data_IF_940854226778
#
_entry.id   IF_940854226778
#
_cell.length_a   1.000
_cell.length_b   1.000
_cell.length_c   1.000
_cell.angle_alpha   90.00
_cell.angle_beta   90.00
_cell.angle_gamma   90.00
#
_symmetry.space_group_name_H-M   'P 1'
#
loop_
_entity.id
_entity.type
_entity.pdbx_description
1 polymer ?
#
# COMPACT_ATOMS: atom_id res chain seq x y z
N UNK A 1 22.57 10.88 6.53
CA UNK A 1 21.14 10.91 7.02
C UNK A 1 19.57 10.93 6.82
N UNK A 2 18.84 10.51 7.57
CA UNK A 2 17.68 9.70 7.34
C UNK A 2 16.90 10.93 6.65
N UNK A 3 16.16 10.84 5.91
CA UNK A 3 15.49 11.79 4.92
C UNK A 3 13.91 12.09 5.89
N UNK A 4 13.78 13.10 5.69
CA UNK A 4 12.86 13.47 6.60
C UNK A 4 11.74 12.89 6.57
N UNK A 5 10.82 12.82 4.93
CA UNK A 5 9.63 12.15 5.08
C UNK A 5 9.77 10.73 5.55
N UNK A 6 10.47 10.45 5.68
CA UNK A 6 11.04 8.41 6.27
C UNK A 6 10.69 8.77 7.51
N UNK A 7 11.12 9.77 8.35
CA UNK A 7 11.58 9.93 10.00
C UNK A 7 10.17 10.33 10.07
N UNK A 8 9.16 11.26 9.88
CA UNK A 8 7.89 11.83 10.15
C UNK A 8 6.76 10.44 9.70
N UNK A 9 7.26 9.35 8.70
CA UNK A 9 6.44 8.45 8.23
C UNK A 9 6.58 7.53 9.26
N UNK A 10 7.56 7.13 10.05
CA UNK A 10 7.73 6.43 11.11
C UNK A 10 7.62 6.95 12.12
N UNK A 11 7.20 8.15 12.79
CA UNK A 11 7.03 8.92 13.82
C UNK A 11 5.10 8.56 13.99
N UNK A 12 4.36 8.80 12.82
CA UNK A 12 3.16 8.48 12.58
C UNK A 12 2.90 7.35 12.49
N UNK A 13 2.99 6.29 12.08
CA UNK A 13 3.49 4.96 12.27
C UNK A 13 3.62 4.40 13.55
N UNK A 14 4.30 4.77 14.72
CA UNK A 14 4.74 4.29 15.94
C UNK A 14 3.64 5.38 17.20
N UNK A 15 3.26 6.28 16.68
CA UNK A 15 1.91 6.85 17.29
C UNK A 15 0.68 6.32 17.41
N UNK A 16 0.49 6.16 15.73
CA UNK A 16 -1.10 5.50 15.96
C UNK A 16 -1.32 4.09 16.16
N UNK A 17 -0.46 3.18 16.05
CA UNK A 17 0.23 1.74 17.12
C UNK A 17 -0.09 1.98 18.47
N UNK A 18 0.54 3.28 19.05
CA UNK A 18 0.84 3.67 20.61
C UNK A 18 -1.02 3.31 20.69
N UNK A 19 -1.15 4.96 19.72
CA UNK A 19 -3.23 4.87 20.11
C UNK A 19 -3.66 3.31 20.06
N UNK A 20 -3.06 2.61 19.09
CA UNK A 20 -3.94 1.14 19.16
C UNK A 20 -4.08 0.51 20.12
N UNK A 21 -2.66 0.26 21.07
CA UNK A 21 -2.50 -0.07 22.12
C UNK A 21 -3.15 0.38 23.58
N UNK A 22 -3.92 1.79 23.28
CA UNK A 22 -4.61 2.02 24.61
C UNK A 22 -5.67 2.10 24.70
N UNK A 23 -6.37 1.56 25.74
CA UNK A 23 -7.83 1.43 25.75
C UNK A 23 -8.39 2.92 26.33
N UNK A 24 -7.38 3.81 26.56
CA UNK A 24 -8.07 5.05 26.75
C UNK A 24 -8.61 6.11 25.52
N UNK A 25 -7.66 5.80 24.23
CA UNK A 25 -8.16 6.06 22.67
C UNK A 25 -8.92 5.66 22.19
N UNK A 26 -10.27 6.11 21.97
CA UNK A 26 -11.33 6.05 21.22
C UNK A 26 -11.06 6.11 19.79
N UNK A 27 -10.13 5.43 19.04
CA UNK A 27 -9.63 5.11 17.39
C UNK A 27 -10.60 4.87 16.83
N UNK A 28 -11.44 4.96 17.57
CA UNK A 28 -13.07 4.12 16.53
C UNK A 28 -13.91 5.84 15.84
N UNK A 29 -13.28 6.93 16.68
CA UNK A 29 -14.45 8.18 16.30
C UNK A 29 -13.96 8.56 15.38
N UNK A 30 -14.90 9.51 14.50
CA UNK A 30 -14.67 10.41 13.58
C UNK A 30 -13.92 11.51 13.66
N UNK A 31 -13.83 12.20 15.42
CA UNK A 31 -12.96 13.03 15.54
C UNK A 31 -11.21 12.46 15.62
N UNK A 32 -11.29 11.68 16.28
CA UNK A 32 -9.96 11.00 15.88
C UNK A 32 -9.62 10.30 14.71
N UNK A 33 -10.32 9.86 13.73
CA UNK A 33 -9.69 9.32 12.45
C UNK A 33 -9.38 10.96 11.60
N UNK A 34 -9.94 12.05 11.56
CA UNK A 34 -9.70 13.33 10.89
C UNK A 34 -9.38 13.76 11.87
N UNK A 35 -8.79 14.23 12.76
CA UNK A 35 -7.43 15.09 13.34
C UNK A 35 -6.55 14.05 13.29
N UNK A 36 -6.74 12.97 13.52
CA UNK A 36 -4.96 12.03 12.88
C UNK A 36 -4.75 12.23 11.21
N UNK A 37 -5.38 12.08 10.86
CA UNK A 37 -5.02 11.89 8.93
C UNK A 37 -4.98 13.30 9.03
N UNK A 38 -5.87 14.39 9.25
CA UNK A 38 -5.39 15.86 8.86
C UNK A 38 -3.82 16.44 10.00
N UNK A 39 -3.11 15.48 10.40
CA UNK A 39 -1.60 15.94 11.31
C UNK A 39 -0.45 15.78 9.69
N UNK A 40 -0.94 14.36 9.23
CA UNK A 40 0.05 13.63 8.58
C UNK A 40 -0.27 13.89 6.73
N UNK A 41 -1.32 14.72 6.42
CA UNK A 41 -1.93 14.76 5.38
C UNK A 41 -1.22 15.70 4.47
N UNK A 42 -0.93 16.90 5.12
CA UNK A 42 -0.25 18.25 4.47
C UNK A 42 1.21 17.99 4.15
N UNK A 43 1.89 16.42 4.60
CA UNK A 43 3.52 16.66 4.41
C UNK A 43 3.18 15.01 3.28
N UNK A 44 1.89 14.62 2.90
CA UNK A 44 1.61 13.39 1.37
C UNK A 44 1.48 14.33 0.84
N UNK A 45 0.87 15.46 0.89
CA UNK A 45 0.35 16.14 -0.22
C UNK A 45 1.80 16.69 -0.73
N UNK A 46 2.41 17.53 0.06
CA UNK A 46 3.59 18.04 -0.68
C UNK A 46 4.61 17.15 -1.34
N UNK A 47 4.77 15.99 -0.44
CA UNK A 47 5.39 14.76 -1.17
C UNK A 47 4.90 14.61 -2.66
N UNK A 48 3.61 14.63 -2.87
CA UNK A 48 2.98 14.46 -4.72
C UNK A 48 3.33 15.43 -5.36
N UNK A 49 3.61 16.59 -4.95
CA UNK A 49 4.20 17.33 -5.76
C UNK A 49 5.53 17.60 -5.72
N UNK A 50 6.49 17.27 -5.54
CA UNK A 50 7.97 17.40 -5.28
C UNK A 50 7.82 16.60 -6.84
N UNK A 51 9.13 17.51 -7.57
CA UNK A 51 9.67 17.19 -8.68
C UNK A 51 10.40 16.33 -8.74
N UNK A 52 10.41 15.27 -9.56
CA UNK A 52 11.40 14.05 -9.63
C UNK A 52 12.61 13.58 -10.52
N UNK A 53 13.28 15.40 -10.12
CA UNK A 53 14.23 15.49 -11.14
C UNK A 53 15.86 14.50 -11.04
N UNK A 54 15.62 14.18 -9.85
CA UNK A 54 16.95 13.08 -9.18
C UNK A 54 16.20 11.90 -8.87
N UNK A 55 16.72 10.63 -9.49
CA UNK A 55 16.59 9.03 -9.02
C UNK A 55 16.64 8.59 -7.90
N UNK A 56 17.57 9.05 -6.99
CA UNK A 56 17.62 8.93 -5.47
C UNK A 56 16.73 9.48 -4.58
N UNK A 57 15.96 10.50 -4.89
CA UNK A 57 14.77 11.07 -4.26
C UNK A 57 13.39 10.55 -4.91
N UNK A 58 13.37 9.85 -5.45
CA UNK A 58 12.31 8.95 -6.55
C UNK A 58 11.70 8.07 -5.33
N UNK A 59 12.92 6.98 -5.18
CA UNK A 59 12.85 5.69 -4.08
C UNK A 59 12.36 6.41 -3.17
N UNK A 60 13.12 7.40 -2.24
CA UNK A 60 12.80 7.53 -0.97
C UNK A 60 11.02 8.60 -1.09
N UNK A 61 11.09 9.14 -2.06
CA UNK A 61 9.67 9.55 -2.06
C UNK A 61 8.58 8.40 -2.08
N UNK A 62 8.51 7.66 -2.83
CA UNK A 62 7.89 6.35 -3.49
C UNK A 62 7.73 5.61 -1.78
N UNK A 63 8.69 4.75 -1.20
CA UNK A 63 8.89 4.06 0.02
C UNK A 63 8.11 5.11 1.13
N UNK A 64 8.15 6.45 0.89
CA UNK A 64 7.45 7.52 2.54
C UNK A 64 6.10 7.75 1.69
N UNK A 65 5.20 7.78 0.50
CA UNK A 65 4.08 7.39 0.08
C UNK A 65 3.44 6.38 0.56
N UNK A 66 3.83 5.54 0.33
CA UNK A 66 3.29 3.57 0.29
C UNK A 66 3.59 4.02 1.82
N UNK A 67 4.38 4.40 2.83
CA UNK A 67 3.81 4.94 4.43
C UNK A 67 2.97 5.08 4.42
N UNK A 68 2.75 5.78 3.87
CA UNK A 68 1.21 7.02 4.67
C UNK A 68 0.25 6.39 4.00
N UNK A 69 0.07 5.89 2.99
CA UNK A 69 -1.20 5.40 2.38
C UNK A 69 -1.38 4.22 3.38
N UNK A 70 -0.23 3.56 3.41
CA UNK A 70 -0.39 1.81 4.95
C UNK A 70 -0.83 2.72 6.33
N UNK A 71 -0.58 3.67 6.67
CA UNK A 71 -1.33 4.46 7.75
C UNK A 71 -2.87 4.79 7.77
N UNK A 72 -3.36 5.28 6.46
CA UNK A 72 -4.61 5.61 5.93
C UNK A 72 -5.35 4.14 5.75
N UNK A 73 -4.97 2.94 5.08
CA UNK A 73 -5.21 1.22 5.74
C UNK A 73 -6.08 1.57 7.16
N UNK A 74 -4.67 1.60 7.84
CA UNK A 74 -4.89 1.60 9.04
C UNK A 74 -5.91 2.06 10.17
N UNK A 75 -5.99 3.43 9.70
CA UNK A 75 -6.89 4.37 10.30
C UNK A 75 -8.09 4.10 9.85
N UNK A 76 -8.35 3.92 8.75
CA UNK A 76 -10.00 3.42 8.49
C UNK A 76 -10.64 2.10 8.36
N UNK A 77 -9.56 1.01 8.48
CA UNK A 77 -9.99 -0.43 8.48
C UNK A 77 -10.86 -0.84 9.54
N UNK A 78 -10.92 -0.15 10.72
CA UNK A 78 -12.27 -0.26 11.85
C UNK A 78 -13.28 -0.02 11.21
N UNK A 79 -13.63 1.14 9.97
CA UNK A 79 -15.33 1.82 9.83
C UNK A 79 -15.27 1.04 8.39
N UNK A 80 -14.86 0.01 7.97
CA UNK A 80 -15.42 -0.91 6.54
C UNK A 80 -16.90 -1.14 6.98
N UNK A 81 -17.08 -2.11 7.95
CA UNK A 81 -18.67 -2.28 8.82
C UNK A 81 -19.62 -1.32 9.62
N UNK A 82 -19.01 0.24 9.19
CA UNK A 82 -20.07 0.94 10.02
C UNK A 82 -20.61 2.15 9.19
N UNK A 83 -22.19 1.62 9.47
CA UNK A 83 -23.08 1.89 8.83
C UNK A 83 -23.27 3.43 8.02
N UNK A 84 -22.85 4.11 9.06
CA UNK A 84 -22.04 6.01 8.01
C UNK A 84 -20.75 6.43 7.88
N UNK A 85 -19.98 5.40 8.40
CA UNK A 85 -18.39 5.51 7.57
C UNK A 85 -17.83 4.75 6.93
N UNK A 86 -18.55 3.52 6.70
CA UNK A 86 -17.88 2.58 5.66
C UNK A 86 -17.83 3.07 4.52
N UNK A 87 -18.56 4.20 3.91
CA UNK A 87 -18.31 4.52 2.57
C UNK A 87 -16.86 5.40 2.24
N UNK A 88 -16.75 6.13 2.94
CA UNK A 88 -15.83 7.08 3.54
C UNK A 88 -14.60 6.12 3.78
N UNK A 89 -14.58 5.45 4.29
CA UNK A 89 -13.52 4.16 4.52
C UNK A 89 -13.14 3.47 3.41
N UNK A 90 -14.24 3.13 2.65
CA UNK A 90 -13.81 1.89 1.50
C UNK A 90 -13.44 3.15 0.32
N UNK A 91 -13.79 4.27 -0.08
CA UNK A 91 -13.01 4.89 -0.72
C UNK A 91 -11.61 5.68 -0.31
N UNK A 92 -11.22 5.70 0.30
CA UNK A 92 -10.36 6.37 1.05
C UNK A 92 -8.99 4.81 1.55
N UNK A 93 -9.19 3.30 1.81
CA UNK A 93 -8.54 2.40 1.44
C UNK A 93 -8.68 1.93 0.29
N UNK A 94 -9.59 2.11 -1.20
CA UNK A 94 -9.37 1.77 -2.34
C UNK A 94 -8.52 2.78 -2.74
N UNK A 95 -8.12 3.81 -2.46
CA UNK A 95 -7.86 4.94 -3.46
C UNK A 95 -6.01 4.49 -2.57
N UNK A 96 -5.92 4.65 -1.21
CA UNK A 96 -4.75 4.14 -0.45
C UNK A 96 -3.93 2.71 -0.88
N UNK A 97 -4.60 1.38 -1.29
CA UNK A 97 -4.40 0.22 -1.94
C UNK A 97 -3.56 0.68 -3.78
N UNK A 98 -4.34 1.47 -4.05
CA UNK A 98 -3.95 2.11 -5.42
C UNK A 98 -2.79 2.72 -5.63
N UNK A 99 -2.80 3.68 -4.51
CA UNK A 99 -1.54 4.72 -4.73
C UNK A 99 0.15 3.44 -4.04
N UNK A 100 -0.29 2.34 -2.87
CA UNK A 100 0.57 1.73 -2.41
C UNK A 100 1.30 0.92 -3.58
N UNK A 101 0.18 0.46 -4.92
CA UNK A 101 0.78 -0.42 -5.83
C UNK A 101 1.34 0.72 -6.91
N UNK A 102 0.94 1.68 -7.03
CA UNK A 102 1.71 2.29 -8.01
C UNK A 102 3.60 2.81 -7.15
N UNK A 103 3.38 2.73 -6.01
CA UNK A 103 4.69 3.02 -5.20
C UNK A 103 5.71 2.08 -5.48
N UNK A 104 5.15 0.40 -5.46
CA UNK A 104 6.06 -0.38 -6.08
C UNK A 104 6.09 -0.37 -7.53
N UNK A 105 5.27 0.10 -8.33
CA UNK A 105 5.45 0.45 -9.76
C UNK A 105 6.71 1.00 -9.89
N UNK A 106 6.91 2.74 -8.53
CA UNK A 106 7.95 3.53 -9.19
C UNK A 106 8.93 3.04 -8.69
N UNK A 107 9.18 2.09 -7.74
CA UNK A 107 10.30 1.64 -7.22
C UNK A 107 10.98 0.34 -8.21
N UNK A 108 9.97 -0.39 -9.30
CA UNK A 108 10.55 -1.41 -9.98
C UNK A 108 11.23 -0.34 -11.34
N UNK A 109 10.30 0.73 -11.47
CA UNK A 109 11.29 1.53 -12.59
C UNK A 109 12.32 2.01 -12.15
N UNK A 110 12.96 2.47 -11.04
CA UNK A 110 13.88 3.13 -10.71
C UNK A 110 15.07 2.28 -10.76
N UNK A 111 14.71 0.53 -10.75
CA UNK A 111 15.89 -0.59 -10.35
C UNK A 111 15.88 -0.13 -8.56
N UNK A 112 14.70 0.34 -7.68
CA UNK A 112 15.01 0.53 -6.36
C UNK A 112 13.91 -0.39 -5.55
N UNK A 113 13.18 -1.76 -6.31
CA UNK A 113 12.80 -2.44 -5.57
C UNK A 113 13.82 -3.75 -4.98
N UNK A 114 13.49 -3.67 -3.51
CA UNK A 114 14.62 -4.66 -3.04
C UNK A 114 13.28 -5.46 -1.91
N UNK A 115 13.28 -7.09 -3.20
CA UNK A 115 11.92 -7.83 -2.61
C UNK A 115 12.36 -8.41 -1.41
N UNK A 116 10.97 -8.26 -0.45
CA UNK A 116 11.36 -8.73 1.45
C UNK A 116 10.22 -9.33 1.22
N UNK A 117 9.86 -9.99 2.58
CA UNK A 117 8.89 -10.68 2.61
C UNK A 117 7.31 -9.57 3.78
N UNK A 118 8.11 -8.69 3.92
CA UNK A 118 7.10 -7.89 4.19
C UNK A 118 6.18 -6.70 3.53
N UNK A 119 7.05 -6.92 2.38
CA UNK A 119 6.58 -6.05 1.00
C UNK A 119 5.45 -7.62 0.40
N UNK A 120 5.81 -8.72 0.64
CA UNK A 120 4.40 -9.71 -0.06
C UNK A 120 3.60 -9.65 1.02
N UNK A 121 3.33 -9.45 2.15
CA UNK A 121 2.55 -10.23 3.04
C UNK A 121 1.36 -8.38 2.70
N UNK A 122 2.36 -7.63 2.42
CA UNK A 122 1.39 -6.21 2.29
C UNK A 122 0.58 -6.18 1.27
N UNK A 123 1.55 -6.71 -0.28
CA UNK A 123 1.07 -6.87 -1.51
C UNK A 123 -0.56 -8.10 -1.28
N UNK A 124 -0.13 -8.83 -0.11
CA UNK A 124 -1.46 -9.99 0.01
C UNK A 124 -2.52 -9.48 0.70
N UNK A 125 -2.24 -8.75 1.06
CA UNK A 125 -3.34 -7.59 2.23
C UNK A 125 -3.95 -6.46 1.30
N UNK A 126 -3.25 -5.84 0.17
CA UNK A 126 -3.97 -5.18 -0.66
C UNK A 126 -4.93 -5.88 -1.10
N UNK A 127 -3.93 -7.16 -2.24
CA UNK A 127 -4.78 -8.04 -2.96
C UNK A 127 -6.15 -8.36 -2.18
N UNK A 128 -6.51 -8.58 -0.91
CA UNK A 128 -7.56 -9.16 -0.31
C UNK A 128 -8.45 -7.69 -0.10
N UNK A 129 -7.95 -6.64 0.13
CA UNK A 129 -9.18 -5.64 0.32
C UNK A 129 -9.24 -5.23 -1.09
N UNK A 130 -8.82 -5.54 -2.21
CA UNK A 130 -9.14 -5.32 -3.91
C UNK A 130 -10.57 -5.94 -3.72
N UNK A 131 -10.17 -7.41 -2.94
CA UNK A 131 -11.78 -8.39 -3.11
C UNK A 131 -12.82 -7.51 -2.71
N UNK A 132 -12.00 -7.57 -1.47
CA UNK A 132 -13.55 -7.04 -0.59
C UNK A 132 -14.08 -5.40 -1.34
N UNK A 133 -13.26 -4.58 -1.75
CA UNK A 133 -13.85 -3.25 -1.75
C UNK A 133 -14.78 -3.71 -3.56
N UNK A 134 -13.97 -4.47 -4.44
CA UNK A 134 -14.51 -5.12 -5.76
C UNK A 134 -16.18 -5.82 -5.23
N UNK A 135 -16.40 -6.63 -4.25
CA UNK A 135 -17.39 -7.27 -3.70
C UNK A 135 -18.29 -6.13 -3.46
N UNK A 136 -18.12 -5.21 -2.60
CA UNK A 136 -18.74 -3.92 -1.88
C UNK A 136 -19.21 -3.09 -2.92
N UNK A 137 -18.80 -3.00 -3.99
CA UNK A 137 -18.73 -2.27 -5.16
C UNK A 137 -18.43 -0.78 -5.32
N UNK A 138 -17.31 -0.66 -4.81
CA UNK A 138 -16.87 0.01 -4.78
C UNK A 138 -15.51 0.27 -5.69
N UNK A 139 -15.25 -0.57 -6.36
CA UNK A 139 -14.43 -0.59 -7.75
C UNK A 139 -15.09 -1.41 -9.09
N UNK A 140 -15.35 -0.13 -9.79
CA UNK A 140 -15.69 -0.21 -11.38
C UNK A 140 -14.63 -1.64 -11.88
N UNK A 141 -15.77 -2.61 -12.51
CA UNK A 141 -15.09 -3.78 -13.47
C UNK A 141 -13.65 -3.45 -14.08
N UNK A 142 -13.15 -2.34 -14.87
CA UNK A 142 -12.58 -1.53 -15.71
C UNK A 142 -11.15 -1.26 -14.58
N UNK A 143 -11.55 -0.80 -13.46
CA UNK A 143 -10.42 -0.37 -12.43
C UNK A 143 -10.29 -1.34 -11.49
N UNK A 144 -11.09 -2.53 -11.43
CA UNK A 144 -10.36 -4.05 -10.08
C UNK A 144 -9.77 -4.28 -11.22
N UNK A 145 -9.86 -4.62 -12.60
CA UNK A 145 -9.12 -5.61 -13.93
C UNK A 145 -8.04 -4.60 -13.78
N UNK A 146 -7.82 -3.79 -13.97
CA UNK A 146 -6.33 -2.89 -13.97
C UNK A 146 -5.51 -2.44 -12.46
N UNK A 147 -6.14 -3.21 -11.33
CA UNK A 147 -5.77 -3.08 -10.19
C UNK A 147 -5.21 -4.43 -9.64
N UNK A 148 -5.87 -5.39 -9.97
CA UNK A 148 -5.51 -7.02 -9.56
C UNK A 148 -4.51 -7.00 -10.91
N UNK A 149 -4.60 -6.79 -12.32
CA UNK A 149 -3.18 -7.05 -12.98
C UNK A 149 -2.05 -6.18 -12.50
N UNK A 150 -2.19 -5.09 -11.67
CA UNK A 150 -0.72 -4.34 -11.18
C UNK A 150 -0.92 -5.44 -10.11
N UNK A 151 -1.28 -5.57 -9.51
CA UNK A 151 -1.12 -6.93 -8.42
C UNK A 151 -0.52 -8.37 -8.63
N UNK A 152 -0.91 -8.92 -10.16
CA UNK A 152 -0.14 -9.97 -10.63
C UNK A 152 1.46 -9.47 -11.07
N UNK A 153 1.43 -8.38 -11.40
CA UNK A 153 2.87 -7.93 -12.15
C UNK A 153 3.51 -7.76 -10.88
N UNK A 154 3.15 -7.19 -10.09
CA UNK A 154 3.73 -6.88 -9.02
C UNK A 154 4.73 -8.11 -8.25
N UNK A 155 3.54 -9.20 -7.62
CA UNK A 155 4.13 -10.16 -7.28
C UNK A 155 5.18 -11.20 -8.26
N UNK A 156 4.84 -11.13 -9.20
CA UNK A 156 5.95 -11.96 -10.79
C UNK A 156 7.31 -11.13 -10.25
N UNK A 157 7.39 -9.73 -10.00
CA UNK A 157 8.52 -9.14 -9.70
C UNK A 157 9.55 -9.74 -8.48
N UNK A 158 8.42 -10.08 -7.34
CA UNK A 158 8.75 -10.70 -6.22
C UNK A 158 9.30 -12.31 -5.89
N UNK A 159 8.72 -13.40 -7.21
CA UNK A 159 8.73 -14.62 -7.18
C UNK A 159 10.44 -15.05 -7.63
N UNK A 160 11.18 -14.76 -8.06
CA UNK A 160 12.83 -15.31 -7.57
C UNK A 160 13.05 -15.20 -6.63
N UNK A 161 12.82 -14.26 -5.76
CA UNK A 161 13.33 -14.11 -4.02
C UNK A 161 12.37 -15.04 -3.27
N UNK A 162 10.80 -14.51 -3.57
CA UNK A 162 9.71 -15.39 -2.66
C UNK A 162 8.91 -16.25 -3.40
N UNK A 163 9.82 -17.51 -3.07
CA UNK A 163 8.52 -18.63 -4.08
C UNK A 163 6.76 -18.70 -4.22
N UNK A 164 6.38 -18.26 -2.69
CA UNK A 164 5.54 -18.48 -2.68
C UNK A 164 4.30 -17.48 -3.32
N UNK A 165 4.83 -16.52 -4.15
CA UNK A 165 4.31 -16.12 -4.50
C UNK A 165 3.61 -16.00 -6.12
N UNK A 166 4.18 -17.51 -6.80
CA UNK A 166 3.28 -18.54 -7.75
C UNK A 166 2.29 -19.01 -6.94
N UNK A 167 2.10 -19.58 -5.58
CA UNK A 167 0.98 -19.91 -5.57
C UNK A 167 -0.19 -18.68 -4.78
N UNK A 168 0.28 -17.56 -4.64
CA UNK A 168 -0.23 -16.12 -4.36
C UNK A 168 -0.75 -15.51 -5.92
N UNK A 169 -0.56 -15.65 -6.69
CA UNK A 169 -0.84 -15.75 -8.28
C UNK A 169 -1.99 -16.17 -8.77
N UNK A 170 -1.71 -17.58 -8.59
CA UNK A 170 -3.09 -18.44 -8.66
C UNK A 170 -3.84 -18.41 -8.15
N UNK A 171 -3.75 -18.06 -6.56
CA UNK A 171 -4.89 -17.75 -5.92
C UNK A 171 -5.76 -16.43 -6.49
N UNK A 172 -4.69 -14.98 -6.49
CA UNK A 172 -5.63 -14.47 -6.87
C UNK A 172 -6.26 -14.17 -8.82
N UNK A 173 -5.48 -15.52 -9.30
CA UNK A 173 -6.08 -15.69 -10.61
C UNK A 173 -7.42 -15.99 -10.48
N UNK A 174 -7.36 -17.15 -9.60
CA UNK A 174 -8.85 -17.79 -9.44
C UNK A 174 -9.95 -16.73 -9.13
N UNK A 175 -9.54 -15.85 -8.02
CA UNK A 175 -10.87 -14.75 -7.63
C UNK A 175 -10.93 -13.83 -9.22
N UNK A 176 -9.83 -13.54 -9.66
CA UNK A 176 -10.39 -12.67 -10.56
C UNK A 176 -10.90 -13.35 -11.70
N UNK A 177 -10.92 -15.06 -12.27
CA UNK A 177 -11.43 -15.74 -12.82
C UNK A 177 -13.37 -15.29 -12.08
N UNK A 178 -13.43 -15.63 -10.86
CA UNK A 178 -14.86 -15.73 -10.35
C UNK A 178 -15.52 -14.06 -10.74
N UNK A 179 -14.64 -12.96 -10.74
CA UNK A 179 -15.35 -11.56 -10.98
C UNK A 179 -15.36 -11.70 -12.27
N UNK A 180 -15.18 -12.17 -13.26
CA UNK A 180 -15.12 -12.01 -14.46
C UNK A 180 -14.00 -11.12 -15.51
N UNK A 181 -13.13 -10.64 -14.46
CA UNK A 181 -11.45 -9.96 -14.81
C UNK A 181 -10.84 -10.42 -15.52
N UNK A 182 -10.35 -10.17 -16.45
CA UNK A 182 -9.11 -10.50 -16.98
C UNK A 182 -7.70 -10.41 -16.67
N UNK A 183 -7.07 -10.99 -16.23
CA UNK A 183 -5.98 -11.52 -15.99
C UNK A 183 -4.93 -11.84 -16.46
N UNK A 184 -3.71 -11.50 -17.14
CA UNK A 184 -2.50 -11.69 -18.11
C UNK A 184 -1.75 -11.49 -18.32
N UNK A 185 -0.49 -11.91 -19.13
CA UNK A 185 0.73 -11.03 -19.75
C UNK A 185 0.39 -10.52 -20.71
N UNK A 186 -0.93 -10.12 -21.30
CA UNK A 186 -1.58 -9.90 -22.67
C UNK A 186 -1.97 -7.97 -21.77
N UNK A 187 -2.54 -8.18 -20.81
CA UNK A 187 -2.81 -7.02 -19.77
C UNK A 187 -2.14 -5.89 -18.62
N UNK A 188 -0.62 -6.87 -19.49
CA UNK A 188 0.39 -6.47 -18.24
C UNK A 188 0.36 -4.68 -18.49
N UNK A 189 0.21 -4.56 -17.21
CA UNK A 189 1.09 -3.01 -17.37
C UNK A 189 2.33 -2.54 -17.61
N UNK A 190 2.75 -1.56 -18.29
CA UNK A 190 4.59 -1.67 -18.31
C UNK A 190 4.87 -0.65 -17.30
N UNK A 191 5.57 -1.51 -16.70
CA UNK A 191 6.85 -0.59 -15.76
C UNK A 191 7.83 0.34 -16.51
N UNK A 192 7.52 1.86 -16.86
CA UNK A 192 7.99 2.47 -17.67
C UNK A 192 9.60 2.77 -16.76
N UNK A 193 10.69 2.07 -17.34
CA UNK A 193 11.66 1.75 -16.57
C UNK A 193 12.63 3.58 -16.91
N UNK A 194 12.94 4.40 -16.05
CA UNK A 194 13.69 5.64 -16.38
C UNK A 194 15.27 5.29 -16.61
N UNK A 195 15.26 5.58 -18.25
CA UNK A 195 16.79 5.61 -18.57
C UNK A 195 17.89 6.81 -17.41
N UNK A 196 18.83 6.00 -17.20
CA UNK A 196 19.86 6.23 -16.09
C UNK A 196 18.76 6.44 -14.63
N UNK A 197 19.19 5.39 -14.43
CA UNK A 197 19.31 5.87 -12.56
C UNK A 197 20.61 5.16 -12.04
N UNK A 198 20.89 6.02 -11.28
CA UNK A 198 22.33 5.80 -10.04
C UNK A 198 21.97 5.25 -8.69
N UNK A 199 21.64 3.88 -8.61
CA UNK A 199 21.17 3.51 -7.20
C UNK A 199 21.51 4.16 -6.01
N UNK A 200 20.99 4.78 -5.61
CA UNK A 200 21.12 4.98 -4.23
C UNK A 200 21.74 4.21 -3.01
N UNK A 201 22.70 4.13 -2.69
CA UNK A 201 23.30 3.29 -1.76
C UNK A 201 23.09 3.53 -0.26
N UNK A 202 22.27 4.72 -0.06
CA UNK A 202 21.95 4.86 1.45
C UNK A 202 20.17 4.47 1.29
N UNK A 203 19.53 3.52 0.59
CA UNK A 203 18.52 3.09 0.52
C UNK A 203 18.89 1.86 0.86
N UNK A 204 19.91 0.97 0.59
CA UNK A 204 20.14 -0.40 0.38
C UNK A 204 20.10 -0.94 1.90
N UNK A 205 20.95 -0.07 2.77
CA UNK A 205 20.85 0.33 4.61
C UNK A 205 19.38 -0.03 5.18
N UNK A 206 18.10 0.16 4.27
CA UNK A 206 17.06 0.41 4.93
C UNK A 206 16.29 -1.13 5.60
N UNK A 207 16.07 -0.79 6.95
CA UNK A 207 15.07 -2.13 7.42
C UNK A 207 14.12 -1.97 6.28
N UNK A 208 13.68 -3.01 5.36
CA UNK A 208 12.69 -3.32 4.72
C UNK A 208 11.53 -4.33 5.07
N UNK A 209 12.28 -5.00 6.12
CA UNK A 209 11.69 -5.61 7.51
C UNK A 209 11.15 -4.36 8.47
N UNK A 210 9.60 -4.66 8.32
CA UNK A 210 8.88 -3.47 9.43
C UNK A 210 8.44 -5.15 10.28
N UNK A 211 8.99 -5.45 11.83
CA UNK A 211 8.93 -5.93 12.81
C UNK A 211 7.25 -6.06 12.94
N UNK A 212 6.50 -5.97 11.94
CA UNK A 212 4.89 -6.07 12.20
C UNK A 212 4.17 -6.57 11.28
N UNK A 213 4.30 -7.76 10.99
CA UNK A 213 3.47 -8.47 10.47
C UNK A 213 2.26 -9.03 10.87
N UNK A 214 0.88 -7.92 10.77
CA UNK A 214 -0.52 -7.89 11.58
C UNK A 214 -1.01 -9.31 11.10
N UNK A 215 -1.83 -9.72 12.73
CA UNK A 215 -2.65 -10.41 12.30
C UNK A 215 -3.83 -9.59 12.08
N UNK A 216 -4.81 -9.55 10.90
CA UNK A 216 -5.87 -8.91 11.02
C UNK A 216 -7.13 -9.79 11.84
N UNK A 217 -6.94 -10.73 12.08
CA UNK A 217 -7.62 -11.06 13.59
C UNK A 217 -7.70 -10.06 15.10
N UNK A 218 -7.20 -9.13 14.93
CA UNK A 218 -6.87 -8.34 16.33
C UNK A 218 -7.90 -7.09 16.02
N UNK A 219 -8.52 -6.79 14.91
CA UNK A 219 -9.13 -5.63 14.54
C UNK A 219 -10.58 -5.89 15.16
N UNK A 220 -11.45 -5.25 15.76
CA UNK A 220 -12.78 -5.85 16.08
C UNK A 220 -13.32 -5.57 14.75
N UNK A 221 -13.61 -6.18 14.04
CA UNK A 221 -15.03 -6.24 13.50
C UNK A 221 -16.36 -5.44 13.98
N UNK A 222 -16.47 -4.26 14.84
CA UNK A 222 -18.07 -4.34 14.72
C UNK A 222 -18.87 -3.96 13.87
#
# INVERSE_FOLDING_TARGET
>A
MFPECLARSSFYTAKLLADYGDPHVDTSSLAYITATEAAWMPHLREMRHISYRESGQRAKLAWAQFRYNWLRILLYLPHIGHERLAPQAWATITRAVEQIMYSYSDLISVNQLNPSWPQVQRLVVCGQLLILAHDAGELHRREAQTLFQLLHDLLLKHQDTWPICAELIIGFKGVTHVFDLKVGPEHSVPFHAVDEVVADPQVDGWPYAFGFDFDLSTFPFS
#
